data_IF_789144783759
#
_entry.id   IF_789144783759
#
_cell.length_a   1.000
_cell.length_b   1.000
_cell.length_c   1.000
_cell.angle_alpha   90.00
_cell.angle_beta   90.00
_cell.angle_gamma   90.00
#
_symmetry.space_group_name_H-M   'P 1'
#
loop_
_entity.id
_entity.type
_entity.pdbx_description
1 polymer ?
#
# COMPACT_ATOMS: atom_id res chain seq x y z
N UNK A 1 11.69 -19.05 -18.74
CA UNK A 1 11.12 -17.85 -18.31
C UNK A 1 9.44 -17.99 -18.15
N UNK A 2 9.30 -17.87 -16.71
CA UNK A 2 7.96 -17.32 -16.24
C UNK A 2 7.09 -16.32 -16.52
N UNK A 3 6.44 -16.52 -17.24
CA UNK A 3 5.46 -15.06 -17.73
C UNK A 3 4.77 -14.11 -16.88
N UNK A 4 5.09 -13.28 -16.43
CA UNK A 4 4.66 -12.71 -15.72
C UNK A 4 3.54 -11.96 -15.58
N UNK A 5 3.21 -12.27 -14.72
CA UNK A 5 1.44 -12.33 -14.34
C UNK A 5 0.84 -10.88 -14.45
N UNK A 6 -0.46 -10.92 -15.44
CA UNK A 6 -0.50 -9.64 -15.68
C UNK A 6 -2.05 -9.74 -15.64
N UNK A 7 -3.02 -8.88 -14.82
CA UNK A 7 -4.69 -9.24 -14.37
C UNK A 7 -5.15 -8.81 -16.07
N UNK A 8 -6.34 -9.75 -15.96
CA UNK A 8 -7.18 -9.93 -17.19
C UNK A 8 -7.59 -8.04 -17.74
N UNK A 9 -7.40 -8.11 -18.87
CA UNK A 9 -8.34 -7.14 -19.46
C UNK A 9 -9.30 -6.99 -20.56
N UNK A 10 -9.85 -8.15 -20.72
CA UNK A 10 -11.12 -8.12 -21.18
C UNK A 10 -12.21 -7.43 -20.76
N UNK A 11 -13.48 -7.00 -21.67
CA UNK A 11 -14.42 -6.61 -20.97
C UNK A 11 -15.21 -7.02 -19.79
N UNK A 12 -15.42 -8.16 -19.54
CA UNK A 12 -15.88 -9.10 -17.96
C UNK A 12 -15.10 -8.73 -17.30
N UNK A 13 -13.90 -8.74 -17.10
CA UNK A 13 -13.16 -8.24 -16.24
C UNK A 13 -12.92 -7.14 -16.03
N UNK A 14 -13.08 -6.01 -16.70
CA UNK A 14 -13.29 -4.39 -16.83
C UNK A 14 -14.43 -4.13 -15.95
N UNK A 15 -15.94 -4.94 -16.64
CA UNK A 15 -16.88 -4.41 -15.65
C UNK A 15 -17.27 -5.07 -13.90
N UNK A 16 -16.65 -6.19 -13.74
CA UNK A 16 -16.60 -7.10 -12.79
C UNK A 16 -15.51 -5.86 -11.79
N UNK A 17 -14.17 -5.38 -12.03
CA UNK A 17 -13.58 -4.62 -11.79
C UNK A 17 -14.27 -2.83 -11.09
N UNK A 18 -14.80 -2.68 -11.84
CA UNK A 18 -16.11 -1.62 -12.00
C UNK A 18 -16.63 -1.38 -11.01
N UNK A 19 -17.39 -2.76 -11.08
CA UNK A 19 -18.54 -2.89 -9.91
C UNK A 19 -17.79 -3.60 -8.48
N UNK A 20 -17.03 -4.12 -8.49
CA UNK A 20 -16.55 -4.02 -7.03
C UNK A 20 -15.95 -2.86 -6.72
N UNK A 21 -15.39 -1.72 -7.29
CA UNK A 21 -14.91 -0.88 -6.56
C UNK A 21 -16.17 0.51 -6.07
N UNK A 22 -17.34 0.16 -6.54
CA UNK A 22 -18.53 0.76 -6.40
C UNK A 22 -19.49 -0.23 -4.77
N UNK A 23 -18.88 -1.67 -4.90
CA UNK A 23 -19.03 -2.27 -3.58
C UNK A 23 -18.75 -2.16 -2.42
N UNK A 24 -18.87 -1.40 -1.61
CA UNK A 24 -18.22 -0.59 -0.21
C UNK A 24 -18.81 -2.20 0.88
N UNK A 25 -17.76 -3.17 1.07
CA UNK A 25 -17.86 -4.24 2.10
C UNK A 25 -17.83 -3.32 3.29
N UNK A 26 -16.92 -2.74 3.81
CA UNK A 26 -16.77 -1.86 4.89
C UNK A 26 -16.73 -0.04 4.85
N UNK A 27 -18.02 0.02 4.79
CA UNK A 27 -18.14 1.72 4.46
C UNK A 27 -18.65 2.16 5.85
N UNK A 28 -17.47 3.81 5.90
CA UNK A 28 -16.79 4.61 6.68
C UNK A 28 -17.27 5.76 6.48
N UNK A 29 -17.32 6.91 7.30
CA UNK A 29 -17.27 8.07 6.82
C UNK A 29 -16.00 8.47 7.69
N UNK A 30 -15.25 8.88 6.76
CA UNK A 30 -13.55 9.28 7.07
C UNK A 30 -13.28 10.96 7.26
N UNK A 31 -12.91 11.58 8.50
CA UNK A 31 -12.60 13.00 8.74
C UNK A 31 -11.45 13.29 9.25
N UNK A 32 -10.15 13.97 9.12
CA UNK A 32 -9.21 14.35 9.51
C UNK A 32 -9.00 15.84 10.21
N UNK A 33 -8.75 16.18 11.55
CA UNK A 33 -8.12 17.49 11.70
C UNK A 33 -7.32 17.97 10.84
N UNK A 34 -6.23 17.46 10.20
CA UNK A 34 -5.11 18.11 9.32
C UNK A 34 -5.06 17.06 8.15
N UNK A 35 -4.41 17.54 6.86
CA UNK A 35 -4.03 16.45 6.09
C UNK A 35 -3.19 15.17 6.32
N UNK A 36 -3.70 14.26 5.61
CA UNK A 36 -2.54 12.93 6.57
C UNK A 36 -2.25 12.34 4.63
N UNK A 37 -1.02 12.41 4.98
CA UNK A 37 0.02 11.60 3.61
C UNK A 37 0.50 9.72 4.25
N UNK A 38 0.03 9.17 3.81
CA UNK A 38 0.69 7.63 3.60
C UNK A 38 1.77 7.54 2.84
N UNK A 39 2.85 6.92 2.68
CA UNK A 39 3.99 6.52 1.59
C UNK A 39 4.06 4.96 2.24
N UNK A 40 3.63 4.23 0.67
CA UNK A 40 3.06 2.85 0.78
C UNK A 40 4.33 1.73 -0.02
N UNK A 41 4.70 0.52 0.30
CA UNK A 41 5.61 0.03 -0.70
C UNK A 41 5.22 -1.37 -0.96
N UNK A 42 5.12 -1.72 -2.08
CA UNK A 42 4.69 -3.44 -2.41
C UNK A 42 5.48 -3.87 -2.92
N UNK A 43 5.74 -5.30 -2.58
CA UNK A 43 6.24 -5.73 -3.32
C UNK A 43 7.99 -5.95 -3.13
N UNK A 44 8.25 -4.85 -2.03
CA UNK A 44 9.46 -4.31 -2.38
C UNK A 44 10.87 -4.97 -1.99
N UNK A 45 11.52 -4.73 -2.58
CA UNK A 45 13.05 -4.98 -2.89
C UNK A 45 13.76 -4.37 -1.65
N UNK A 46 15.17 -5.15 -1.33
CA UNK A 46 15.94 -4.91 -0.19
C UNK A 46 16.15 -3.30 -0.37
N UNK A 47 16.49 -2.65 -1.26
CA UNK A 47 17.07 -1.35 -0.99
C UNK A 47 15.37 -0.36 -0.91
N UNK A 48 14.61 -0.90 -1.22
CA UNK A 48 13.04 0.19 -0.78
C UNK A 48 13.15 -0.05 1.12
N UNK A 49 13.49 -1.13 1.35
CA UNK A 49 13.33 -1.50 2.98
C UNK A 49 14.85 -0.18 3.46
N UNK A 50 15.70 0.26 2.50
CA UNK A 50 16.98 0.91 3.13
C UNK A 50 16.81 1.90 2.68
N UNK A 51 16.75 2.53 1.71
CA UNK A 51 16.97 3.83 0.89
C UNK A 51 15.30 4.63 1.39
N UNK A 52 14.24 3.93 1.02
CA UNK A 52 13.09 4.43 1.02
C UNK A 52 12.81 4.69 2.59
N UNK A 53 13.49 3.56 3.63
CA UNK A 53 12.67 4.05 4.71
C UNK A 53 14.11 5.14 5.22
N UNK A 54 15.28 5.19 4.53
CA UNK A 54 15.78 6.41 5.30
C UNK A 54 15.85 7.67 5.23
N UNK A 55 14.93 7.69 3.55
CA UNK A 55 14.43 9.03 3.30
C UNK A 55 13.14 9.65 4.13
N UNK A 56 12.21 8.49 4.55
CA UNK A 56 11.20 9.11 5.22
C UNK A 56 11.38 9.26 6.73
N UNK A 57 12.45 8.35 7.29
CA UNK A 57 13.28 8.74 8.80
C UNK A 57 13.61 10.33 8.85
N UNK A 58 14.32 10.41 7.49
CA UNK A 58 14.97 12.56 7.76
C UNK A 58 13.72 12.91 7.98
N UNK A 59 12.77 12.99 7.18
CA UNK A 59 11.91 14.07 7.52
C UNK A 59 11.01 13.38 8.72
N UNK A 60 10.93 12.61 9.85
CA UNK A 60 10.63 12.21 11.13
C UNK A 60 9.14 11.90 10.70
N UNK A 61 9.37 10.24 9.15
CA UNK A 61 7.70 9.77 8.90
C UNK A 61 8.15 8.62 9.24
N UNK A 62 7.07 7.86 9.06
CA UNK A 62 7.36 6.54 8.77
C UNK A 62 6.13 5.67 7.79
N UNK A 63 6.55 4.53 7.03
CA UNK A 63 5.82 4.10 6.30
C UNK A 63 5.04 2.68 6.18
N UNK A 64 3.90 2.18 5.50
CA UNK A 64 3.92 1.27 5.48
C UNK A 64 4.47 0.14 4.18
N UNK A 65 5.05 -1.35 4.42
CA UNK A 65 5.71 -1.82 3.75
C UNK A 65 4.49 -3.07 4.17
N UNK A 66 4.23 -3.51 2.47
CA UNK A 66 3.26 -4.07 2.15
C UNK A 66 4.28 -5.52 1.56
N UNK A 67 3.88 -6.97 2.31
CA UNK A 67 4.44 -8.11 2.24
C UNK A 67 4.17 -9.18 1.92
N UNK A 68 4.22 -9.99 0.56
CA UNK A 68 4.41 -10.87 0.31
C UNK A 68 5.61 -11.82 1.09
N UNK A 69 4.90 -13.09 1.94
CA UNK A 69 6.47 -13.60 2.46
C UNK A 69 7.19 -14.72 1.50
N UNK A 70 6.25 -14.96 0.79
CA UNK A 70 6.75 -15.88 -0.28
C UNK A 70 7.77 -15.47 -1.52
N UNK A 71 8.08 -13.87 -1.43
CA UNK A 71 8.73 -13.30 -2.31
C UNK A 71 10.04 -12.87 -1.39
N UNK A 72 9.97 -13.07 -0.28
CA UNK A 72 11.48 -12.84 0.66
C UNK A 72 12.48 -13.40 -0.39
N UNK A 73 13.91 -12.94 -0.36
CA UNK A 73 15.15 -13.24 -0.82
C UNK A 73 14.82 -13.40 -2.19
N UNK A 74 13.76 -13.34 -2.79
CA UNK A 74 13.39 -13.45 -4.19
C UNK A 74 13.87 -13.01 -5.38
N UNK A 75 14.13 -12.72 -6.39
CA UNK A 75 14.87 -11.47 -7.36
C UNK A 75 13.59 -11.80 -8.30
N UNK A 76 13.15 -10.48 -8.04
CA UNK A 76 11.94 -9.88 -8.72
C UNK A 76 12.14 -8.91 -9.67
N UNK A 77 11.07 -8.75 -10.39
CA UNK A 77 11.42 -7.27 -11.64
C UNK A 77 12.13 -5.73 -10.92
N UNK A 78 11.98 -5.56 -9.53
CA UNK A 78 12.23 -4.26 -8.81
C UNK A 78 13.50 -4.74 -8.45
N UNK A 79 14.36 -5.68 -8.26
CA UNK A 79 15.00 -6.07 -7.38
C UNK A 79 15.23 -7.40 -6.49
N UNK A 80 16.35 -7.72 -5.87
CA UNK A 80 15.97 -9.13 -4.57
C UNK A 80 15.66 -8.72 -3.90
N UNK A 81 14.29 -8.63 -3.41
CA UNK A 81 13.31 -8.68 -2.67
C UNK A 81 14.19 -8.55 -0.83
N UNK A 82 13.15 -7.91 0.39
CA UNK A 82 13.58 -7.96 1.54
C UNK A 82 13.94 -8.93 1.77
N UNK A 83 14.43 -9.53 2.98
CA UNK A 83 14.85 -10.31 3.95
C UNK A 83 14.37 -10.29 5.51
N UNK A 84 14.19 -11.07 6.50
CA UNK A 84 13.96 -11.28 7.73
C UNK A 84 13.96 -10.16 8.40
N UNK A 85 16.00 -9.52 8.60
CA UNK A 85 16.46 -8.87 9.26
C UNK A 85 15.97 -7.40 8.59
N UNK A 86 15.58 -7.53 7.71
CA UNK A 86 14.90 -5.72 7.26
C UNK A 86 13.74 -5.83 7.70
N UNK A 87 12.52 -6.99 7.83
CA UNK A 87 11.72 -6.62 8.62
C UNK A 87 11.49 -6.26 9.84
N UNK A 88 12.68 -6.64 10.82
CA UNK A 88 12.61 -6.61 12.13
C UNK A 88 13.16 -5.34 12.02
N UNK A 89 14.18 -4.68 10.92
CA UNK A 89 14.77 -3.38 11.15
C UNK A 89 13.33 -2.34 11.16
N UNK A 90 12.59 -2.81 9.88
CA UNK A 90 11.96 -1.68 9.55
C UNK A 90 11.07 -1.23 11.04
N UNK A 91 10.31 -2.28 11.49
CA UNK A 91 9.43 -2.94 12.57
C UNK A 91 9.96 -1.94 13.76
N UNK A 92 11.52 -2.34 14.21
CA UNK A 92 11.99 -1.79 15.37
C UNK A 92 12.29 -0.04 15.34
N UNK A 93 12.60 0.32 14.06
CA UNK A 93 12.17 1.94 13.11
C UNK A 93 10.75 2.25 13.61
N UNK A 94 9.53 1.74 13.58
CA UNK A 94 8.30 2.15 13.84
C UNK A 94 7.94 2.35 12.71
N UNK A 95 7.97 1.47 11.60
CA UNK A 95 7.21 1.18 9.99
C UNK A 95 6.54 0.32 10.15
N UNK A 96 5.43 0.33 9.63
CA UNK A 96 4.33 -0.90 9.61
C UNK A 96 4.77 -1.10 8.42
N UNK A 97 4.33 -3.06 8.96
CA UNK A 97 4.71 -4.36 8.04
C UNK A 97 3.06 -4.60 8.05
N UNK A 98 2.70 -4.42 6.77
CA UNK A 98 1.22 -4.70 6.38
C UNK A 98 1.09 -6.24 5.21
N UNK A 99 0.15 -6.26 5.12
CA UNK A 99 -0.10 -7.55 4.59
C UNK A 99 -0.15 -7.63 2.91
N UNK A 100 0.23 -8.56 1.90
CA UNK A 100 0.10 -8.47 0.70
C UNK A 100 0.37 -9.67 0.28
N UNK A 101 -0.58 -10.47 0.99
CA UNK A 101 -0.79 -12.04 0.65
C UNK A 101 0.47 -12.82 1.14
N UNK A 102 0.85 -13.84 1.11
CA UNK A 102 1.85 -15.02 0.84
C UNK A 102 2.49 -15.43 -0.40
N UNK A 103 1.64 -15.89 -1.55
CA UNK A 103 1.72 -16.06 -2.76
C UNK A 103 1.70 -14.93 -3.56
N UNK A 104 1.09 -13.72 -3.51
CA UNK A 104 1.11 -12.54 -4.55
C UNK A 104 -0.16 -12.88 -5.62
N UNK A 105 -1.04 -13.45 -5.22
CA UNK A 105 -2.17 -14.21 -6.11
C UNK A 105 -2.78 -13.02 -6.52
N UNK A 106 -3.72 -12.89 -7.55
CA UNK A 106 -4.65 -12.42 -8.34
C UNK A 106 -6.10 -12.41 -7.08
N UNK A 107 -6.38 -11.66 -5.99
CA UNK A 107 -7.85 -11.84 -4.93
C UNK A 107 -8.82 -12.58 -6.13
N UNK A 108 -8.99 -11.67 -7.30
CA UNK A 108 -10.28 -11.89 -7.84
C UNK A 108 -10.57 -12.87 -8.38
N UNK A 109 -9.74 -13.79 -9.31
CA UNK A 109 -9.71 -14.83 -9.85
C UNK A 109 -9.40 -16.10 -9.12
N UNK A 110 -8.73 -15.93 -7.43
CA UNK A 110 -8.37 -16.74 -6.55
C UNK A 110 -10.22 -17.37 -6.02
N UNK A 111 -10.69 -18.61 -5.19
CA UNK A 111 -11.33 -18.94 -4.51
C UNK A 111 -11.37 -17.95 -3.07
N UNK A 112 -12.21 -17.92 -2.28
CA UNK A 112 -12.03 -16.85 -1.18
C UNK A 112 -11.18 -17.62 -0.05
N UNK A 113 -11.73 -18.92 0.00
CA UNK A 113 -11.04 -20.07 1.36
C UNK A 113 -9.72 -20.13 0.93
N UNK A 114 -9.10 -19.94 -0.05
CA UNK A 114 -7.86 -20.06 -0.07
C UNK A 114 -6.85 -18.88 -0.07
N UNK A 115 -8.13 -17.59 -0.81
CA UNK A 115 -7.61 -16.27 -0.36
C UNK A 115 -7.14 -16.55 1.47
N UNK A 116 -8.17 -16.87 1.95
CA UNK A 116 -8.05 -16.46 3.06
C UNK A 116 -6.88 -17.05 3.90
N UNK A 117 -6.57 -18.58 3.93
CA UNK A 117 -5.63 -19.41 3.97
C UNK A 117 -4.27 -18.86 3.71
N UNK A 118 -4.37 -18.24 2.79
CA UNK A 118 -3.08 -17.81 1.69
C UNK A 118 -2.84 -16.18 2.90
N UNK A 119 -3.66 -15.32 3.35
CA UNK A 119 -3.61 -14.12 4.36
C UNK A 119 -2.68 -14.61 5.92
N UNK A 120 -3.08 -16.05 6.00
CA UNK A 120 -3.08 -16.59 7.28
C UNK A 120 -1.63 -16.81 7.32
N UNK A 121 -0.99 -17.57 6.55
CA UNK A 121 0.02 -17.70 5.93
C UNK A 121 0.88 -16.61 6.62
N UNK A 122 0.90 -16.05 5.34
CA UNK A 122 1.54 -14.60 5.32
C UNK A 122 1.86 -13.73 7.01
N UNK A 123 0.86 -13.95 7.71
CA UNK A 123 0.71 -13.22 9.15
C UNK A 123 1.77 -14.05 9.73
N UNK A 124 1.79 -15.42 9.59
CA UNK A 124 2.57 -16.59 10.38
C UNK A 124 3.87 -16.32 9.95
N UNK A 125 4.55 -15.82 8.93
CA UNK A 125 5.82 -16.05 8.21
C UNK A 125 6.49 -14.44 8.91
N UNK A 126 5.39 -13.60 8.92
CA UNK A 126 5.59 -12.18 9.22
C UNK A 126 6.02 -12.36 10.42
N UNK A 127 5.35 -12.74 11.16
CA UNK A 127 5.43 -12.81 12.81
C UNK A 127 6.75 -13.81 13.05
N UNK A 128 6.90 -14.61 12.73
CA UNK A 128 8.02 -15.24 12.53
C UNK A 128 9.19 -14.28 12.02
N UNK A 129 9.11 -13.37 11.31
CA UNK A 129 10.40 -12.71 10.68
C UNK A 129 10.43 -11.10 11.76
N UNK A 130 9.59 -11.49 12.62
CA UNK A 130 10.16 -10.07 13.82
C UNK A 130 8.75 -8.68 13.67
N UNK A 131 7.91 -9.11 12.49
CA UNK A 131 6.80 -8.34 12.07
C UNK A 131 5.84 -8.59 13.82
N UNK A 132 4.97 -6.80 13.90
CA UNK A 132 4.01 -7.07 14.47
C UNK A 132 2.98 -7.86 13.64
N UNK A 133 1.77 -8.67 14.41
CA UNK A 133 0.46 -9.06 13.43
C UNK A 133 -0.30 -7.83 12.05
N UNK A 134 0.19 -8.19 10.90
CA UNK A 134 -0.47 -7.12 10.32
C UNK A 134 -1.88 -6.72 10.18
N UNK A 135 -2.05 -5.14 10.77
CA UNK A 135 -3.19 -4.98 10.52
C UNK A 135 -3.96 -3.81 9.34
N UNK A 136 -3.12 -3.70 8.39
CA UNK A 136 -3.44 -3.05 6.98
C UNK A 136 -3.11 -4.54 5.93
N UNK A 137 -4.22 -4.47 4.92
CA UNK A 137 -3.93 -4.90 3.69
C UNK A 137 -4.10 -4.30 2.46
N UNK A 138 -3.09 -4.87 1.56
CA UNK A 138 -3.11 -4.24 0.09
C UNK A 138 -3.15 -5.40 -0.94
N UNK A 139 -4.25 -5.64 -1.67
CA UNK A 139 -4.61 -6.50 -2.62
C UNK A 139 -3.49 -6.51 -3.60
N UNK A 140 -3.00 -7.89 -4.04
CA UNK A 140 -2.11 -8.10 -5.47
C UNK A 140 -2.58 -7.72 -6.45
N UNK A 141 -1.72 -6.41 -7.14
CA UNK A 141 -2.39 -5.94 -8.64
C UNK A 141 -3.30 -5.06 -8.44
N UNK A 142 -3.86 -4.81 -7.03
CA UNK A 142 -5.32 -4.44 -6.70
C UNK A 142 -6.11 -4.83 -6.74
N UNK A 143 -6.20 -5.89 -7.36
CA UNK A 143 -7.24 -6.77 -7.50
C UNK A 143 -7.94 -6.99 -6.76
N UNK A 144 -9.31 -7.30 -6.46
CA UNK A 144 -10.40 -8.35 -5.29
C UNK A 144 -11.48 -8.63 -6.22
N UNK A 145 -12.48 -8.93 -5.66
CA UNK A 145 -14.24 -9.44 -5.71
C UNK A 145 -14.69 -8.79 -4.09
N UNK A 146 -16.05 -8.55 -4.53
CA UNK A 146 -16.82 -8.58 -2.89
C UNK A 146 -16.83 -9.71 -2.50
N UNK A 147 -16.51 -10.79 -2.49
CA UNK A 147 -16.54 -12.05 -1.63
C UNK A 147 -15.39 -11.75 -0.76
N UNK A 148 -14.17 -11.81 -1.52
CA UNK A 148 -13.05 -11.48 -0.77
C UNK A 148 -13.39 -10.18 0.12
N UNK A 149 -13.68 -8.59 -0.40
CA UNK A 149 -13.70 -7.52 0.68
C UNK A 149 -14.38 -8.43 1.92
N UNK A 150 -15.67 -9.22 1.95
CA UNK A 150 -16.87 -9.45 2.59
C UNK A 150 -15.97 -10.25 3.42
N UNK A 151 -15.15 -10.96 3.42
CA UNK A 151 -14.58 -11.97 3.98
C UNK A 151 -13.26 -11.80 4.73
N UNK A 152 -12.65 -10.41 4.44
CA UNK A 152 -11.51 -10.25 4.96
C UNK A 152 -11.58 -10.17 6.51
N UNK A 153 -10.21 -10.76 7.25
CA UNK A 153 -10.25 -10.86 8.59
C UNK A 153 -10.38 -9.58 9.08
N UNK A 154 -10.95 -9.95 10.55
CA UNK A 154 -11.37 -8.58 11.80
C UNK A 154 -10.35 -7.55 11.95
N UNK A 155 -8.62 -8.14 12.14
CA UNK A 155 -7.89 -7.54 12.00
C UNK A 155 -7.12 -6.61 11.17
N UNK A 156 -7.89 -6.65 10.10
CA UNK A 156 -7.34 -5.75 8.88
C UNK A 156 -8.44 -4.24 9.37
N UNK A 157 -7.69 -3.28 9.70
CA UNK A 157 -8.12 -1.94 9.89
C UNK A 157 -8.76 -1.53 8.30
N UNK A 158 -8.11 -1.79 7.59
CA UNK A 158 -8.37 -1.47 6.29
C UNK A 158 -7.34 -2.67 4.89
N UNK A 159 -8.14 -2.32 3.72
CA UNK A 159 -7.26 -2.95 2.64
C UNK A 159 -7.36 -1.77 1.48
N UNK A 160 -6.26 -1.98 1.24
CA UNK A 160 -5.76 -0.42 -0.14
C UNK A 160 -6.06 -1.39 -1.84
N UNK A 161 -6.77 -0.67 -2.32
CA UNK A 161 -6.60 -1.34 -4.11
C UNK A 161 -5.32 -0.16 -4.25
N UNK A 162 -5.65 0.33 -5.81
CA UNK A 162 -5.08 0.83 -6.96
C UNK A 162 -5.56 2.26 -7.45
N UNK A 163 -6.86 2.00 -7.16
CA UNK A 163 -7.76 3.21 -8.23
C UNK A 163 -6.91 4.98 -7.31
N UNK A 164 -6.72 5.76 -7.99
CA UNK A 164 -6.43 7.19 -7.60
C UNK A 164 -7.49 7.62 -7.00
N UNK A 165 -7.47 8.64 -6.20
CA UNK A 165 -8.40 9.17 -5.19
C UNK A 165 -8.14 10.08 -4.11
N UNK A 166 -8.62 10.22 -3.40
CA UNK A 166 -9.02 10.89 -1.58
C UNK A 166 -9.61 10.11 -0.95
N UNK A 167 -8.85 9.63 -0.04
CA UNK A 167 -9.70 9.32 1.49
C UNK A 167 -10.17 10.15 1.98
N UNK A 168 -11.60 10.77 2.16
CA UNK A 168 -12.43 11.33 2.58
C UNK A 168 -13.82 11.65 2.40
N UNK A 169 -14.53 11.70 3.90
CA UNK A 169 -16.04 11.51 3.05
C UNK A 169 -16.77 9.80 3.25
N UNK A 170 -17.27 9.42 2.48
CA UNK A 170 -17.64 8.31 2.44
C UNK A 170 -16.56 7.51 1.67
N UNK A 171 -16.28 6.44 2.57
CA UNK A 171 -15.14 5.49 2.04
C UNK A 171 -15.80 4.25 2.69
N UNK A 172 -14.89 3.20 1.85
CA UNK A 172 -14.65 2.04 1.83
C UNK A 172 -13.03 1.60 2.64
N UNK A 173 -13.26 0.89 3.61
CA UNK A 173 -11.99 0.42 4.14
C UNK A 173 -11.62 -0.89 3.56
N UNK A 174 -12.71 -1.41 3.06
CA UNK A 174 -11.91 -2.35 2.12
C UNK A 174 -11.65 -2.21 0.73
N UNK A 175 -11.29 -1.30 0.64
CA UNK A 175 -10.55 -0.87 -0.80
C UNK A 175 -10.07 0.83 -0.69
N UNK A 176 -9.36 1.20 -0.22
CA UNK A 176 -8.92 2.55 0.26
C UNK A 176 -8.02 2.76 -1.43
N UNK A 177 -8.17 3.93 -1.35
CA UNK A 177 -7.53 4.74 -2.55
C UNK A 177 -6.38 4.87 -2.60
N UNK A 178 -5.57 4.96 -3.11
CA UNK A 178 -4.25 5.43 -3.79
C UNK A 178 -3.98 5.69 -5.23
N UNK A 179 -2.29 6.76 -4.96
CA UNK A 179 -1.93 7.06 -5.97
C UNK A 179 -0.48 6.16 -6.59
N UNK A 180 -0.44 5.61 -7.80
CA UNK A 180 1.19 5.35 -7.96
C UNK A 180 1.95 6.65 -8.02
N UNK A 181 3.47 6.33 -7.55
CA UNK A 181 4.24 7.62 -7.09
C UNK A 181 5.37 7.24 -8.61
N UNK A 182 4.69 5.87 -9.75
CA UNK A 182 5.55 6.07 -10.77
C UNK A 182 4.90 5.96 -12.03
N UNK A 183 5.96 5.33 -12.77
CA UNK A 183 5.05 5.75 -14.52
C UNK A 183 4.50 6.85 -15.07
N UNK A 184 3.98 7.21 -15.93
CA UNK A 184 3.90 8.50 -17.11
C UNK A 184 3.00 9.59 -16.33
N UNK A 185 3.75 10.73 -15.35
CA UNK A 185 2.76 11.57 -14.99
C UNK A 185 2.29 10.87 -13.12
N UNK A 186 2.43 9.91 -12.98
CA UNK A 186 2.60 9.50 -11.35
C UNK A 186 2.80 10.23 -10.60
N UNK A 187 4.23 10.94 -10.39
CA UNK A 187 4.35 11.60 -9.38
C UNK A 187 3.74 12.85 -9.41
N UNK A 188 3.16 14.09 -10.96
CA UNK A 188 2.94 14.79 -11.01
C UNK A 188 1.10 14.96 -10.62
N UNK A 189 0.76 13.64 -10.44
CA UNK A 189 -0.96 13.52 -9.79
C UNK A 189 -1.00 13.50 -8.43
N UNK A 190 -0.20 12.69 -8.12
CA UNK A 190 0.12 12.64 -6.31
C UNK A 190 0.31 14.25 -5.88
N UNK A 191 1.11 14.90 -6.48
CA UNK A 191 1.47 16.63 -6.43
C UNK A 191 0.03 16.99 -6.48
N UNK A 192 -0.50 17.21 -7.96
CA UNK A 192 -1.65 17.77 -7.49
C UNK A 192 -2.72 17.15 -6.37
N UNK A 193 -3.13 16.08 -6.14
CA UNK A 193 -3.80 15.68 -5.21
C UNK A 193 -3.58 16.18 -3.65
N UNK A 194 -2.35 16.60 -3.92
CA UNK A 194 -1.84 17.03 -2.10
C UNK A 194 -2.32 18.21 -2.28
N UNK A 195 -2.54 19.33 -3.18
CA UNK A 195 -3.01 20.22 -3.05
C UNK A 195 -4.54 20.13 -2.95
N UNK A 196 -5.17 19.62 -3.20
CA UNK A 196 -6.43 19.36 -3.14
C UNK A 196 -6.62 19.00 -1.70
N UNK A 197 -5.73 17.73 -0.87
CA UNK A 197 -5.88 17.60 0.16
C UNK A 197 -6.28 17.87 0.96
N UNK A 198 -4.91 18.82 1.25
CA UNK A 198 -4.86 19.97 2.15
C UNK A 198 -6.04 20.59 2.19
N UNK A 199 -6.72 21.27 1.17
CA UNK A 199 -7.90 22.12 0.92
C UNK A 199 -8.83 21.87 2.34
N UNK A 200 -9.14 20.26 1.74
CA UNK A 200 -10.11 19.46 2.08
C UNK A 200 -9.58 18.25 3.43
N UNK A 201 -8.75 18.73 4.56
CA UNK A 201 -7.93 17.93 5.31
C UNK A 201 -8.35 16.25 4.83
N UNK A 202 -7.31 15.89 3.67
CA UNK A 202 -8.15 14.30 3.14
C UNK A 202 -6.91 13.45 3.52
N UNK A 203 -7.29 12.50 3.23
CA UNK A 203 -5.92 11.21 3.21
C UNK A 203 -5.49 11.08 1.97
N UNK A 204 -4.11 11.20 1.61
CA UNK A 204 -3.39 10.66 0.39
C UNK A 204 -2.76 9.50 0.52
N UNK A 205 -3.00 8.55 -0.09
CA UNK A 205 -2.11 6.87 -0.07
C UNK A 205 -1.34 7.28 -1.56
N UNK A 206 -0.06 7.53 -1.45
CA UNK A 206 1.10 7.15 -2.15
C UNK A 206 1.50 5.35 -2.09
N UNK A 207 1.70 5.06 -3.41
CA UNK A 207 2.12 3.20 -3.33
C UNK A 207 3.39 3.75 -4.53
N UNK A 208 4.54 2.98 -4.49
CA UNK A 208 5.59 2.35 -4.96
C UNK A 208 6.04 1.02 -4.78
N UNK A 209 7.24 0.72 -5.78
CA UNK A 209 7.98 -0.63 -5.37
C UNK A 209 9.19 -0.51 -4.69
N UNK A 210 10.15 0.02 -5.22
CA UNK A 210 11.25 0.43 -4.95
C UNK A 210 11.67 1.82 -5.19
N UNK A 211 12.57 1.86 -4.34
CA UNK A 211 13.40 3.49 -4.53
C UNK A 211 14.63 3.64 -4.63
N UNK A 212 15.49 4.51 -5.68
CA UNK A 212 16.88 4.56 -5.48
C UNK A 212 16.95 5.69 -6.95
N UNK A 213 18.30 6.04 -7.42
CA UNK A 213 18.38 6.69 -8.16
C UNK A 213 18.02 6.45 -9.89
N UNK A 214 17.85 5.56 -10.27
CA UNK A 214 17.42 4.47 -11.10
C UNK A 214 16.41 3.53 -10.86
N UNK A 215 15.15 3.73 -10.42
CA UNK A 215 14.35 2.88 -10.11
C UNK A 215 13.93 2.08 -11.79
N UNK A 216 13.05 0.30 -11.28
CA UNK A 216 12.40 0.07 -12.16
C UNK A 216 11.23 0.77 -12.60
N UNK A 217 10.35 0.23 -13.76
CA UNK A 217 9.35 1.18 -13.99
C UNK A 217 8.12 1.00 -13.27
N UNK A 218 8.16 0.48 -11.84
CA UNK A 218 6.89 0.46 -11.24
C UNK A 218 8.04 1.39 -9.83
N UNK A 219 9.29 1.28 -9.81
CA UNK A 219 9.99 2.75 -8.45
C UNK A 219 10.11 3.82 -8.63
N UNK A 220 9.99 4.74 -7.57
CA UNK A 220 10.30 6.30 -7.49
C UNK A 220 11.88 6.65 -7.31
N UNK A 221 12.24 7.74 -8.28
CA UNK A 221 13.39 8.51 -7.76
C UNK A 221 13.45 8.73 -6.50
N UNK A 222 15.04 8.32 -5.49
CA UNK A 222 15.12 9.15 -4.49
C UNK A 222 14.31 10.32 -4.44
N UNK A 223 14.73 11.79 -5.09
CA UNK A 223 15.19 12.63 -5.26
C UNK A 223 13.60 13.50 -5.37
N UNK A 224 12.54 12.29 -5.88
CA UNK A 224 11.26 12.48 -6.39
C UNK A 224 10.42 12.42 -5.11
N UNK A 225 10.84 11.30 -4.10
CA UNK A 225 9.98 10.79 -2.85
C UNK A 225 10.67 12.25 -1.73
N UNK A 226 11.78 12.76 -1.87
CA UNK A 226 12.06 13.52 -1.11
C UNK A 226 11.62 15.08 -1.54
N UNK A 227 10.84 15.40 -2.66
CA UNK A 227 10.30 16.10 -3.27
C UNK A 227 8.86 16.61 -2.46
N UNK A 228 8.46 14.99 -3.09
CA UNK A 228 7.06 14.93 -2.42
C UNK A 228 6.88 15.38 -0.88
N UNK A 229 7.57 14.26 0.02
CA UNK A 229 7.46 14.92 1.07
C UNK A 229 8.14 16.19 2.06
N UNK A 230 8.78 16.74 1.11
CA UNK A 230 9.16 18.13 1.33
C UNK A 230 8.05 19.18 0.85
N UNK A 231 7.17 19.22 0.08
CA UNK A 231 5.78 19.94 -0.41
C UNK A 231 4.78 18.99 0.58
N UNK A 232 4.41 18.09 0.53
CA UNK A 232 3.56 17.14 1.47
C UNK A 232 3.61 18.45 3.27
N UNK A 233 4.99 18.29 3.70
CA UNK A 233 5.37 19.00 5.13
C UNK A 233 4.96 20.72 4.76
N UNK A 234 5.43 21.48 3.32
CA UNK A 234 4.88 22.65 3.03
C UNK A 234 3.36 23.07 3.15
N UNK A 235 2.91 21.77 2.92
CA UNK A 235 1.15 21.79 2.48
C UNK A 235 0.44 21.74 4.15
N UNK A 236 1.64 21.30 5.41
CA UNK A 236 0.44 20.88 6.44
C UNK A 236 0.28 19.42 6.50
N UNK A 237 0.77 18.58 5.63
CA UNK A 237 0.71 16.81 5.90
C UNK A 237 1.25 16.70 7.29
N UNK A 238 0.43 15.57 8.19
CA UNK A 238 0.74 14.91 8.80
C UNK A 238 1.44 13.69 7.85
N UNK A 239 2.12 12.83 7.99
CA UNK A 239 3.01 11.57 7.31
C UNK A 239 2.94 10.23 8.22
N UNK A 240 2.30 9.58 7.51
CA UNK A 240 1.67 8.45 8.66
C UNK A 240 1.49 6.86 7.98
N UNK A 241 1.93 5.48 8.64
CA UNK A 241 1.83 4.44 8.24
C UNK A 241 0.11 4.46 8.05
N UNK A 242 -0.83 3.62 7.20
CA UNK A 242 -1.75 3.53 7.00
C UNK A 242 -2.80 3.52 8.37
N UNK A 243 -2.15 2.44 9.40
CA UNK A 243 -2.85 2.07 10.42
C UNK A 243 -2.58 2.76 11.13
N UNK A 244 -1.76 3.95 11.38
CA UNK A 244 -1.99 4.98 12.41
C UNK A 244 -2.77 6.87 11.33
N UNK A 245 -3.19 6.04 10.44
CA UNK A 245 -3.51 7.41 9.84
C UNK A 245 -5.10 7.24 10.10
N UNK A 246 -5.72 5.66 10.14
CA UNK A 246 -7.01 5.11 10.24
C UNK A 246 -7.19 5.36 11.67
N UNK A 247 -6.18 5.40 12.76
CA UNK A 247 -6.07 6.05 14.69
C UNK A 247 -6.59 7.11 14.18
N UNK A 248 -5.72 8.18 13.63
CA UNK A 248 -5.71 9.69 13.62
C UNK A 248 -7.34 9.71 13.03
N UNK A 249 -8.27 9.21 12.51
CA UNK A 249 -9.51 9.46 11.80
C UNK A 249 -10.50 9.96 13.18
N UNK A 250 -11.23 11.44 12.99
CA UNK A 250 -12.06 12.37 13.94
C UNK A 250 -13.40 11.12 14.06
N UNK A 251 -13.89 10.65 15.06
CA UNK A 251 -15.26 9.95 15.43
C UNK A 251 -16.28 10.30 14.64
#
# INVERSE_FOLDING_TARGET
>A
MTVAYAPRRDLVSKVRRRLTQHYAARPAKLSFAEPVLSITFDDFPANAAVEGARILERHGARGTYYTAAGMAGVEGPCGVGYTAPDIARLTAAGHEIGCHSSSHEDCAQRDVFSTLEDLARNRDALLNMGARSPRSHAYPYGETKPQVKDNLPPRFMSARGILPGLNVGATDLAQLRAYPLFGDGGMERVMVALKVAAKRKAWVIGFTHDVSETPSPWGTRSDELEALLSEARKLGFVVLPVTDALERRLA
#
